data_IF_105900205218
#
_entry.id   IF_105900205218
#
_cell.length_a   1.000
_cell.length_b   1.000
_cell.length_c   1.000
_cell.angle_alpha   90.00
_cell.angle_beta   90.00
_cell.angle_gamma   90.00
#
_symmetry.space_group_name_H-M   'P 1'
#
loop_
_entity.id
_entity.type
_entity.pdbx_description
1 polymer ?
#
# COMPACT_ATOMS: atom_id res chain seq x y z
N UNK A 1 -31.02 1.63 -31.57
CA UNK A 1 -29.57 1.49 -31.46
C UNK A 1 -28.66 2.38 -30.42
N UNK A 2 -28.76 3.59 -31.17
CA UNK A 2 -27.91 4.49 -30.12
C UNK A 2 -28.53 4.41 -28.73
N UNK A 3 -29.15 4.39 -28.16
CA UNK A 3 -30.12 4.63 -27.45
C UNK A 3 -29.65 3.14 -26.29
N UNK A 4 -28.93 1.72 -26.61
CA UNK A 4 -29.13 0.93 -26.24
C UNK A 4 -27.29 0.78 -25.29
N UNK A 5 -26.71 1.59 -26.11
CA UNK A 5 -25.39 1.79 -26.24
C UNK A 5 -24.78 3.01 -25.22
N UNK A 6 -25.60 3.42 -25.27
CA UNK A 6 -25.25 5.02 -23.84
C UNK A 6 -25.94 4.19 -22.29
N UNK A 7 -26.71 3.32 -22.64
CA UNK A 7 -27.30 2.38 -21.61
C UNK A 7 -26.05 1.45 -20.95
N UNK A 8 -25.72 1.12 -21.44
CA UNK A 8 -24.60 -0.30 -21.12
C UNK A 8 -22.83 0.71 -20.78
N UNK A 9 -22.85 1.59 -21.26
CA UNK A 9 -21.65 2.54 -20.90
C UNK A 9 -21.91 3.33 -19.50
N UNK A 10 -23.44 3.97 -19.33
CA UNK A 10 -23.88 4.64 -18.15
C UNK A 10 -23.75 3.04 -17.34
N UNK A 11 -24.27 1.76 -17.30
CA UNK A 11 -24.16 1.09 -16.25
C UNK A 11 -22.56 0.54 -15.85
N UNK A 12 -21.78 0.13 -16.92
CA UNK A 12 -20.37 -0.11 -16.81
C UNK A 12 -19.55 0.96 -15.78
N UNK A 13 -19.86 2.55 -16.38
CA UNK A 13 -19.98 3.92 -15.42
C UNK A 13 -20.18 3.34 -13.91
N UNK A 14 -21.32 3.23 -13.99
CA UNK A 14 -21.71 3.17 -12.28
C UNK A 14 -20.92 2.08 -11.35
N UNK A 15 -21.04 1.38 -12.07
CA UNK A 15 -20.11 -0.03 -11.67
C UNK A 15 -18.68 0.50 -11.23
N UNK A 16 -18.30 1.26 -12.15
CA UNK A 16 -16.67 1.43 -11.79
C UNK A 16 -16.42 2.44 -10.72
N UNK A 17 -17.63 3.78 -10.44
CA UNK A 17 -17.68 4.46 -9.31
C UNK A 17 -18.18 3.65 -8.04
N UNK A 18 -18.80 3.10 -8.35
CA UNK A 18 -19.49 1.89 -6.91
C UNK A 18 -18.40 1.03 -6.35
N UNK A 19 -17.57 0.85 -7.74
CA UNK A 19 -16.30 -0.25 -7.12
C UNK A 19 -15.15 0.00 -6.55
N UNK A 20 -14.86 1.84 -7.02
CA UNK A 20 -13.66 2.82 -6.54
C UNK A 20 -14.17 3.53 -5.35
N UNK A 21 -15.41 3.54 -5.28
CA UNK A 21 -15.60 4.43 -3.81
C UNK A 21 -15.95 3.34 -3.07
N UNK A 22 -16.77 2.71 -3.17
CA UNK A 22 -17.24 1.90 -2.43
C UNK A 22 -15.90 0.80 -1.74
N UNK A 23 -14.81 0.93 -2.39
CA UNK A 23 -13.30 0.48 -1.99
C UNK A 23 -13.08 0.89 -0.40
N UNK A 24 -13.24 2.60 -0.42
CA UNK A 24 -12.62 3.56 0.76
C UNK A 24 -14.10 3.18 1.89
N UNK A 25 -15.38 2.89 1.24
CA UNK A 25 -16.50 3.08 2.41
C UNK A 25 -17.40 1.59 2.03
N UNK A 26 -16.41 0.41 2.36
CA UNK A 26 -17.25 -1.16 2.38
C UNK A 26 -18.45 -1.06 2.86
N UNK A 27 -19.12 -2.13 2.24
CA UNK A 27 -21.08 -2.07 2.78
C UNK A 27 -20.59 -2.79 4.22
N UNK A 28 -19.23 -3.01 4.67
CA UNK A 28 -19.75 -3.38 5.96
C UNK A 28 -19.30 -2.49 7.40
N UNK A 29 -19.55 -2.83 8.51
CA UNK A 29 -19.90 -2.12 9.38
C UNK A 29 -18.55 -1.10 10.03
N UNK A 30 -17.25 -0.68 9.64
CA UNK A 30 -16.35 0.10 9.51
C UNK A 30 -15.55 0.20 8.00
N UNK A 31 -15.75 1.15 7.77
CA UNK A 31 -14.53 1.87 6.50
C UNK A 31 -13.07 2.03 6.51
N UNK A 32 -12.22 1.57 5.49
CA UNK A 32 -10.97 1.63 5.74
C UNK A 32 -10.22 2.55 6.66
N UNK A 33 -10.61 3.83 7.12
CA UNK A 33 -10.00 4.88 7.90
C UNK A 33 -10.40 3.91 9.44
N UNK A 34 -11.62 3.54 9.74
CA UNK A 34 -11.85 3.21 10.84
C UNK A 34 -11.34 1.78 10.95
N UNK A 35 -11.02 1.14 9.97
CA UNK A 35 -9.96 -0.42 10.37
C UNK A 35 -8.64 -0.33 10.54
N UNK A 36 -7.65 1.18 9.73
CA UNK A 36 -6.90 1.73 10.12
C UNK A 36 -7.11 2.01 11.78
N UNK A 37 -7.80 2.92 11.79
CA UNK A 37 -7.92 3.63 13.40
C UNK A 37 -7.95 2.22 14.72
N UNK A 38 -8.60 1.26 14.20
CA UNK A 38 -8.76 -0.07 14.65
C UNK A 38 -7.54 -0.66 15.41
N UNK A 39 -6.86 -0.86 14.08
CA UNK A 39 -5.32 -1.39 14.25
C UNK A 39 -4.37 -0.36 15.06
N UNK A 40 -4.37 1.13 15.07
CA UNK A 40 -3.25 1.81 15.79
C UNK A 40 -3.47 2.91 16.79
N UNK A 41 -4.90 2.64 17.18
CA UNK A 41 -5.56 3.72 18.40
C UNK A 41 -4.54 2.89 19.78
N UNK A 42 -4.21 2.37 20.20
CA UNK A 42 -3.62 1.83 21.29
C UNK A 42 -2.27 2.54 21.24
N UNK A 43 -1.54 2.75 19.94
CA UNK A 43 -0.40 3.65 19.68
C UNK A 43 -0.33 5.29 20.10
N UNK A 44 -1.81 5.74 20.33
CA UNK A 44 -2.20 6.96 19.66
C UNK A 44 -2.65 7.63 21.33
N UNK A 45 -2.18 8.77 21.54
CA UNK A 45 -2.56 9.54 23.24
C UNK A 45 -4.31 9.71 22.76
N UNK A 46 -5.06 10.01 23.86
CA UNK A 46 -5.83 9.69 24.12
C UNK A 46 -6.59 11.31 23.28
N UNK A 47 -6.19 12.48 23.92
CA UNK A 47 -6.59 13.54 23.05
C UNK A 47 -6.19 13.90 21.48
N UNK A 48 -5.49 13.08 21.21
CA UNK A 48 -4.83 13.06 19.76
C UNK A 48 -6.00 12.03 19.08
N UNK A 49 -6.32 11.00 19.53
CA UNK A 49 -6.96 10.31 18.91
C UNK A 49 -8.61 10.83 18.99
N UNK A 50 -9.09 11.55 20.07
CA UNK A 50 -10.48 11.79 19.57
C UNK A 50 -10.43 13.27 18.92
N UNK A 51 -9.26 13.73 18.62
CA UNK A 51 -9.23 14.38 16.94
C UNK A 51 -9.10 13.75 15.45
N UNK A 52 -8.52 12.52 15.76
CA UNK A 52 -8.87 11.65 14.69
C UNK A 52 -10.21 11.17 14.49
N UNK A 53 -10.46 10.79 15.40
CA UNK A 53 -11.98 10.32 15.60
C UNK A 53 -13.25 11.47 15.07
N UNK A 54 -12.54 12.51 15.07
CA UNK A 54 -13.26 14.16 14.83
C UNK A 54 -13.02 14.08 13.15
N UNK A 55 -12.09 13.96 13.02
CA UNK A 55 -11.74 14.12 11.13
C UNK A 55 -12.30 13.03 10.61
N UNK A 56 -12.49 11.30 11.16
CA UNK A 56 -13.49 10.10 10.59
C UNK A 56 -15.01 10.88 10.47
N UNK A 57 -15.63 11.40 12.19
CA UNK A 57 -16.89 11.50 11.80
C UNK A 57 -17.37 12.66 11.14
N UNK A 58 -16.45 13.70 11.06
CA UNK A 58 -16.80 15.10 10.40
C UNK A 58 -16.89 15.32 8.78
N UNK A 59 -15.49 15.17 8.52
CA UNK A 59 -14.79 15.93 7.79
C UNK A 59 -14.77 14.25 5.84
N UNK A 60 -14.75 13.11 6.95
CA UNK A 60 -14.62 11.96 5.81
C UNK A 60 -16.13 11.12 5.85
N UNK A 61 -16.79 11.52 6.71
CA UNK A 61 -18.07 10.72 6.66
C UNK A 61 -19.45 11.88 5.69
N UNK A 62 -18.75 13.44 6.26
CA UNK A 62 -19.45 14.57 5.06
C UNK A 62 -18.99 14.21 3.47
N UNK A 63 -18.16 13.69 3.13
CA UNK A 63 -17.26 13.36 2.00
C UNK A 63 -18.02 12.28 1.26
N UNK A 64 -18.26 11.21 2.48
CA UNK A 64 -19.05 10.23 1.76
C UNK A 64 -20.34 10.81 1.38
N UNK A 65 -21.32 11.35 2.50
CA UNK A 65 -22.58 11.57 1.86
C UNK A 65 -22.46 12.73 0.39
N UNK A 66 -21.90 13.27 0.51
CA UNK A 66 -21.89 14.26 -0.72
C UNK A 66 -20.84 13.39 -1.91
N UNK A 67 -19.94 12.57 -1.81
CA UNK A 67 -19.97 11.80 -3.20
C UNK A 67 -21.16 10.70 -3.12
N UNK A 68 -22.46 10.48 -2.39
CA UNK A 68 -23.33 9.14 -2.52
C UNK A 68 -24.12 10.26 -3.51
N UNK A 69 -24.51 11.92 -3.13
CA UNK A 69 -24.86 12.88 -3.84
C UNK A 69 -24.57 12.94 -5.16
N UNK A 70 -23.22 12.73 -5.03
CA UNK A 70 -22.67 13.04 -6.82
C UNK A 70 -23.26 11.59 -7.72
N UNK A 71 -23.22 10.52 -7.34
CA UNK A 71 -23.44 9.57 -7.51
C UNK A 71 -24.89 9.33 -8.14
N UNK A 72 -25.38 9.73 -7.39
CA UNK A 72 -27.44 9.63 -7.61
C UNK A 72 -27.61 10.95 -8.88
N UNK A 73 -26.92 11.96 -8.62
CA UNK A 73 -26.97 13.09 -9.76
C UNK A 73 -26.34 12.55 -11.03
N UNK A 74 -25.29 11.63 -11.16
CA UNK A 74 -24.86 11.49 -12.38
C UNK A 74 -25.79 9.93 -12.71
N UNK A 75 -26.13 9.44 -11.98
CA UNK A 75 -27.14 7.98 -12.26
C UNK A 75 -28.24 9.01 -13.28
N UNK A 76 -28.88 9.78 -12.13
CA UNK A 76 -30.17 10.43 -12.75
C UNK A 76 -30.62 11.31 -14.12
N UNK A 77 -29.09 12.36 -13.83
CA UNK A 77 -29.27 13.58 -14.65
C UNK A 77 -28.07 13.56 -14.80
N UNK A 78 -27.68 12.91 -16.04
CA UNK A 78 -26.08 12.97 -16.66
C UNK A 78 -26.25 14.21 -17.48
N UNK A 79 -24.85 14.75 -17.49
CA UNK A 79 -24.42 15.78 -18.17
C UNK A 79 -25.36 17.27 -17.62
N UNK A 80 -25.67 17.19 -16.70
CA UNK A 80 -26.55 18.48 -16.33
C UNK A 80 -25.81 19.60 -15.42
N UNK A 81 -26.34 20.64 -15.26
CA UNK A 81 -25.62 21.86 -14.48
C UNK A 81 -25.19 21.27 -12.88
N UNK A 82 -26.31 20.50 -12.15
CA UNK A 82 -27.01 20.60 -10.95
C UNK A 82 -25.60 19.23 -10.97
N UNK A 83 -25.48 17.32 -11.67
CA UNK A 83 -24.05 16.85 -11.37
C UNK A 83 -23.04 17.49 -11.85
N UNK A 84 -22.92 18.19 -12.64
CA UNK A 84 -21.50 19.24 -12.42
C UNK A 84 -21.36 19.78 -10.77
N UNK A 85 -22.26 20.59 -10.61
CA UNK A 85 -22.01 21.60 -9.56
C UNK A 85 -21.92 20.71 -8.76
N UNK A 86 -22.59 19.18 -7.87
CA UNK A 86 -22.28 18.33 -7.19
C UNK A 86 -20.81 18.15 -7.00
N UNK A 87 -20.17 17.79 -8.22
CA UNK A 87 -19.13 17.08 -8.61
C UNK A 87 -17.76 18.31 -8.05
N UNK A 88 -18.28 19.55 -8.95
CA UNK A 88 -17.02 20.26 -8.40
C UNK A 88 -16.91 20.75 -7.18
N UNK A 89 -17.92 20.76 -6.30
CA UNK A 89 -18.28 21.09 -5.17
C UNK A 89 -17.34 19.75 -4.33
N UNK A 90 -17.54 18.49 -4.06
CA UNK A 90 -16.76 17.51 -3.86
C UNK A 90 -15.22 17.81 -4.45
N UNK A 91 -14.84 17.75 -5.16
CA UNK A 91 -13.63 18.04 -6.02
C UNK A 91 -13.12 18.81 -4.87
N UNK A 92 -13.91 20.44 -4.65
CA UNK A 92 -13.03 21.24 -4.18
C UNK A 92 -12.83 21.07 -2.51
N UNK A 93 -13.97 20.67 -2.18
CA UNK A 93 -13.97 19.82 -1.02
C UNK A 93 -12.64 18.81 -0.33
N UNK A 94 -12.76 17.90 -1.57
CA UNK A 94 -11.17 16.96 -1.32
C UNK A 94 -10.60 17.94 -1.75
N UNK A 95 -9.82 18.85 -2.10
CA UNK A 95 -8.48 19.63 -2.27
C UNK A 95 -7.93 19.84 -0.50
N UNK A 96 -6.75 19.51 0.07
CA UNK A 96 -5.63 19.10 0.86
C UNK A 96 -6.50 18.20 2.01
N UNK A 97 -7.67 17.77 2.02
CA UNK A 97 -8.27 16.59 3.27
C UNK A 97 -6.99 16.05 3.49
N UNK A 98 -6.56 15.37 2.71
CA UNK A 98 -4.99 14.49 3.06
C UNK A 98 -3.95 14.61 4.26
N UNK A 99 -4.10 16.69 4.47
CA UNK A 99 -2.99 17.17 5.13
C UNK A 99 -3.71 17.58 6.54
N UNK A 100 -4.86 16.95 6.87
CA UNK A 100 -5.47 16.78 8.09
C UNK A 100 -4.92 15.66 8.87
N UNK A 101 -4.14 15.11 8.02
CA UNK A 101 -3.77 13.66 8.87
C UNK A 101 -2.21 13.90 9.11
N UNK A 102 -1.69 14.70 8.93
CA UNK A 102 0.06 15.71 9.10
C UNK A 102 -0.07 16.72 9.77
N UNK A 103 -0.90 17.16 10.57
CA UNK A 103 -1.20 18.02 11.31
C UNK A 103 -1.07 17.49 13.39
N UNK A 104 -0.42 16.54 13.29
CA UNK A 104 0.51 15.67 14.83
C UNK A 104 1.59 15.79 14.70
N UNK A 105 2.11 14.84 15.65
CA UNK A 105 3.57 14.75 16.14
C UNK A 105 3.61 13.72 14.99
N UNK A 106 5.55 14.25 14.94
CA UNK A 106 5.65 13.05 13.87
C UNK A 106 5.31 11.32 14.65
N UNK A 107 5.55 11.22 15.50
CA UNK A 107 5.11 9.51 15.66
C UNK A 107 3.55 8.93 15.60
N UNK A 108 2.92 10.07 15.99
CA UNK A 108 1.34 9.81 15.60
C UNK A 108 0.96 10.02 13.60
N UNK A 109 1.70 11.03 13.36
CA UNK A 109 1.79 11.06 11.83
C UNK A 109 2.32 9.61 11.54
N UNK A 110 3.13 9.32 11.73
CA UNK A 110 4.39 7.96 11.06
C UNK A 110 2.95 6.61 11.71
N UNK A 111 2.70 6.74 12.28
CA UNK A 111 1.52 5.58 13.04
C UNK A 111 0.05 5.99 12.20
N UNK A 112 -0.90 6.71 11.08
CA UNK A 112 -2.12 7.12 10.64
C UNK A 112 -1.24 7.49 9.21
N UNK A 113 0.13 7.56 9.04
CA UNK A 113 0.57 7.03 7.29
C UNK A 113 -0.38 6.39 6.44
N UNK A 114 -1.01 5.71 6.87
CA UNK A 114 -2.16 4.46 6.18
C UNK A 114 -3.62 5.43 5.64
N UNK A 115 -3.88 5.96 6.56
CA UNK A 115 -4.92 7.11 6.44
C UNK A 115 -4.77 8.82 5.47
N UNK A 116 -3.57 8.76 5.66
CA UNK A 116 -2.94 9.90 4.72
C UNK A 116 -2.94 9.28 3.38
N UNK A 117 -2.34 8.25 2.93
CA UNK A 117 -2.35 7.52 2.35
C UNK A 117 -3.58 7.32 1.57
N UNK A 118 -4.19 6.49 2.16
CA UNK A 118 -5.29 6.19 1.14
C UNK A 118 -6.78 7.56 1.12
N UNK A 119 -6.46 8.82 1.83
CA UNK A 119 -7.05 9.75 1.60
C UNK A 119 -6.26 10.43 0.21
N UNK A 120 -5.14 10.64 0.49
CA UNK A 120 -4.73 10.88 -1.17
C UNK A 120 -4.83 9.89 -2.31
N UNK A 121 -5.10 8.71 -2.01
CA UNK A 121 -5.26 8.01 -3.15
C UNK A 121 -6.77 8.20 -3.56
N UNK A 122 -7.94 8.33 -2.59
CA UNK A 122 -9.39 8.99 -2.91
C UNK A 122 -9.59 9.74 -3.79
N UNK A 123 -8.35 11.08 -3.44
CA UNK A 123 -8.30 12.19 -3.63
C UNK A 123 -8.34 12.69 -5.46
N UNK A 124 -6.99 11.44 -5.69
CA UNK A 124 -6.31 11.05 -7.02
C UNK A 124 -7.27 10.31 -8.03
N UNK A 125 -7.76 9.95 -7.49
CA UNK A 125 -8.84 8.54 -8.06
C UNK A 125 -9.95 9.30 -8.55
N UNK A 126 -10.63 10.05 -7.71
CA UNK A 126 -11.81 10.90 -7.72
C UNK A 126 -11.70 12.20 -8.80
N UNK A 127 -10.72 13.02 -8.64
CA UNK A 127 -10.12 13.85 -9.78
C UNK A 127 -9.62 13.24 -11.13
N UNK A 128 -9.45 12.12 -11.01
CA UNK A 128 -8.93 11.58 -12.48
C UNK A 128 -10.18 11.22 -12.94
N UNK A 129 -11.25 10.16 -12.41
CA UNK A 129 -12.49 10.09 -12.71
C UNK A 129 -13.09 11.42 -13.50
N UNK A 130 -13.15 12.48 -13.13
CA UNK A 130 -13.62 13.99 -13.56
C UNK A 130 -13.13 14.25 -14.94
N UNK A 131 -11.69 13.78 -14.76
CA UNK A 131 -11.38 13.95 -16.39
C UNK A 131 -11.55 13.35 -17.80
N UNK A 132 -11.09 11.85 -16.83
CA UNK A 132 -12.02 10.33 -17.84
C UNK A 132 -13.54 10.73 -18.46
N UNK A 133 -14.00 11.23 -17.40
CA UNK A 133 -15.76 11.64 -17.76
C UNK A 133 -16.00 12.85 -17.92
N UNK A 134 -15.31 13.93 -18.26
CA UNK A 134 -15.43 14.98 -18.83
C UNK A 134 -16.61 15.48 -19.18
N UNK A 135 -17.19 14.94 -20.28
CA UNK A 135 -18.43 14.90 -20.94
C UNK A 135 -19.30 14.47 -20.64
N UNK A 136 -18.93 13.43 -19.58
CA UNK A 136 -20.32 12.63 -18.94
C UNK A 136 -21.01 13.42 -17.29
N UNK A 137 -20.07 14.17 -17.43
CA UNK A 137 -19.87 15.22 -15.91
C UNK A 137 -20.55 16.56 -16.16
N UNK A 138 -20.35 16.72 -17.76
CA UNK A 138 -20.70 18.49 -18.49
C UNK A 138 -19.16 19.19 -18.07
N UNK A 139 -17.85 18.73 -17.77
CA UNK A 139 -16.71 19.66 -17.44
C UNK A 139 -16.65 20.46 -18.78
N UNK A 140 -16.03 21.29 -18.15
CA UNK A 140 -15.10 22.37 -19.30
C UNK A 140 -14.12 22.14 -19.61
N UNK A 141 -12.84 22.93 -20.60
CA UNK A 141 -11.82 22.54 -20.06
C UNK A 141 -10.93 23.63 -18.82
N UNK A 142 -11.73 24.89 -18.55
CA UNK A 142 -11.15 25.25 -17.57
C UNK A 142 -11.32 24.44 -15.90
N UNK A 143 -12.31 23.65 -15.96
CA UNK A 143 -12.90 22.70 -14.82
C UNK A 143 -11.80 21.40 -14.36
N UNK A 144 -11.45 20.69 -15.76
CA UNK A 144 -10.62 19.57 -16.45
C UNK A 144 -9.27 20.31 -15.65
N UNK A 145 -8.78 21.72 -16.59
CA UNK A 145 -7.59 22.13 -15.81
C UNK A 145 -7.28 22.22 -14.16
N UNK A 146 -8.17 22.53 -13.80
CA UNK A 146 -7.51 22.75 -12.50
C UNK A 146 -8.21 21.52 -11.69
N UNK A 147 -8.50 20.23 -12.12
CA UNK A 147 -8.25 19.07 -11.65
C UNK A 147 -7.10 18.54 -11.88
N UNK A 148 -6.67 18.46 -13.14
CA UNK A 148 -5.31 18.33 -13.44
C UNK A 148 -4.01 18.97 -12.19
N UNK A 149 -4.24 20.76 -12.19
CA UNK A 149 -3.05 21.19 -11.35
C UNK A 149 -3.36 20.56 -10.06
N UNK A 150 -4.74 20.11 -9.49
CA UNK A 150 -4.88 19.41 -8.28
C UNK A 150 -4.29 18.31 -8.21
N UNK A 151 -4.54 17.17 -9.18
CA UNK A 151 -3.81 16.19 -9.29
C UNK A 151 -2.22 16.24 -9.04
N UNK A 152 -1.49 17.46 -9.80
CA UNK A 152 -0.04 17.57 -10.01
C UNK A 152 0.33 18.04 -8.13
N UNK A 153 -0.25 19.20 -7.40
CA UNK A 153 -0.10 18.87 -6.59
C UNK A 153 0.20 18.30 -5.29
N UNK A 154 -1.13 17.71 -5.54
CA UNK A 154 -1.18 16.38 -4.78
C UNK A 154 0.26 15.40 -4.80
N UNK A 155 0.09 15.05 -6.03
CA UNK A 155 1.14 13.66 -6.06
C UNK A 155 2.61 13.86 -5.83
N UNK A 156 3.11 15.64 -6.10
CA UNK A 156 4.17 16.25 -5.46
C UNK A 156 4.27 16.31 -4.08
N UNK A 157 3.33 16.57 -3.45
CA UNK A 157 2.80 16.20 -1.83
C UNK A 157 2.73 15.02 -1.34
N UNK A 158 2.06 14.10 -2.12
CA UNK A 158 1.97 12.60 -1.12
C UNK A 158 4.08 12.23 -1.73
N UNK A 159 4.69 12.21 -2.09
CA UNK A 159 5.86 11.77 -3.06
C UNK A 159 7.15 12.75 -1.77
N UNK A 160 6.74 14.13 -1.23
CA UNK A 160 7.46 14.81 -0.50
C UNK A 160 7.20 14.23 1.46
N UNK A 161 5.86 14.17 1.28
CA UNK A 161 5.69 13.88 2.54
C UNK A 161 5.93 12.70 3.18
N UNK A 162 5.77 11.50 2.20
CA UNK A 162 5.99 9.91 2.79
C UNK A 162 7.83 9.68 2.54
N UNK A 163 8.18 10.40 1.76
CA UNK A 163 9.12 10.37 2.04
C UNK A 163 9.84 10.53 3.19
N UNK A 164 9.67 12.12 3.76
CA UNK A 164 10.10 12.78 4.81
C UNK A 164 9.34 11.94 5.76
N UNK A 165 8.44 11.16 5.96
CA UNK A 165 8.44 10.35 7.52
C UNK A 165 8.63 9.21 7.08
N UNK A 166 9.10 8.64 5.86
CA UNK A 166 10.14 7.53 6.12
C UNK A 166 11.75 6.92 6.34
N UNK A 167 12.40 8.56 5.85
CA UNK A 167 13.49 8.95 5.94
C UNK A 167 13.59 9.64 7.56
N UNK A 168 13.05 10.50 8.18
CA UNK A 168 12.67 10.67 9.31
C UNK A 168 12.70 9.65 10.67
N UNK A 169 11.79 8.62 10.28
CA UNK A 169 12.00 7.24 11.14
C UNK A 169 12.81 6.37 10.85
N UNK A 170 13.67 6.13 9.89
CA UNK A 170 14.78 5.41 9.85
C UNK A 170 15.91 6.26 10.60
N UNK A 171 16.01 7.28 10.46
CA UNK A 171 17.01 8.08 11.05
C UNK A 171 16.83 7.76 12.53
N UNK A 172 15.73 8.15 13.00
CA UNK A 172 15.37 8.00 14.47
C UNK A 172 15.55 6.22 14.96
N UNK A 173 15.39 5.42 14.12
CA UNK A 173 15.34 4.02 14.52
C UNK A 173 17.35 3.57 14.04
N UNK A 174 17.74 4.10 13.80
CA UNK A 174 19.20 4.17 13.07
C UNK A 174 19.54 4.66 14.89
N UNK A 175 19.41 5.86 15.14
CA UNK A 175 20.68 7.06 15.89
C UNK A 175 19.72 6.05 17.86
N UNK A 176 18.56 6.11 17.57
CA UNK A 176 18.12 5.58 19.04
C UNK A 176 17.48 4.22 19.35
N UNK A 177 18.09 3.19 18.48
CA UNK A 177 17.50 2.07 18.66
C UNK A 177 18.61 1.12 19.56
N UNK A 178 18.62 0.38 20.69
CA UNK A 178 19.15 -0.49 21.08
C UNK A 178 20.32 -1.47 20.33
N UNK A 179 21.61 -1.44 20.21
CA UNK A 179 22.38 -2.72 19.48
C UNK A 179 21.52 -4.00 19.20
N UNK A 180 21.01 -4.81 20.09
CA UNK A 180 20.22 -5.88 19.98
C UNK A 180 18.44 -5.84 19.11
N UNK A 181 17.93 -4.42 19.18
CA UNK A 181 16.75 -4.32 18.38
C UNK A 181 16.68 -3.80 17.39
N UNK A 182 18.09 -2.17 16.74
CA UNK A 182 17.75 -1.57 15.70
C UNK A 182 17.73 -2.62 14.83
N UNK A 183 17.98 -4.08 14.29
CA UNK A 183 17.57 -4.51 13.21
C UNK A 183 16.51 -4.97 12.85
N UNK A 184 15.62 -5.04 13.81
CA UNK A 184 14.27 -4.85 14.25
C UNK A 184 13.52 -3.67 13.83
N UNK A 185 14.07 -3.01 14.18
CA UNK A 185 13.13 -1.39 14.59
C UNK A 185 13.55 -1.02 12.91
N UNK A 186 14.45 -1.07 12.24
CA UNK A 186 14.86 -0.64 10.61
C UNK A 186 13.96 -1.39 9.73
N UNK A 187 13.84 -2.87 9.95
CA UNK A 187 13.13 -3.44 8.78
C UNK A 187 11.63 -3.30 9.32
N UNK A 188 11.27 -2.84 10.39
CA UNK A 188 9.85 -2.19 10.98
C UNK A 188 9.63 -1.11 10.05
N UNK A 189 10.40 -0.40 9.77
CA UNK A 189 9.99 1.06 9.76
C UNK A 189 9.98 0.28 7.44
N UNK A 190 11.08 0.04 7.27
CA UNK A 190 10.99 -0.91 5.70
C UNK A 190 9.54 -1.24 5.13
N UNK A 191 9.41 -2.36 6.17
CA UNK A 191 7.92 -3.03 5.78
C UNK A 191 6.75 -1.70 6.00
N UNK A 192 6.80 -0.99 7.14
CA UNK A 192 5.24 -0.31 7.15
C UNK A 192 5.26 0.67 6.00
N UNK A 193 6.34 1.60 6.25
CA UNK A 193 6.16 2.66 5.17
C UNK A 193 6.66 2.40 3.94
N UNK A 194 6.60 1.42 3.49
CA UNK A 194 6.67 0.85 1.91
C UNK A 194 5.31 0.60 1.61
N UNK A 195 4.58 -0.38 2.49
CA UNK A 195 2.50 -1.31 2.86
C UNK A 195 2.14 0.06 2.66
N UNK A 196 2.27 1.20 3.43
CA UNK A 196 1.48 2.03 3.73
C UNK A 196 2.06 3.58 3.17
N UNK A 197 2.70 3.73 2.64
CA UNK A 197 3.56 5.10 1.76
C UNK A 197 3.56 5.05 0.58
N UNK A 198 5.11 4.01 0.37
CA UNK A 198 5.74 4.23 -0.81
C UNK A 198 4.84 3.79 -1.83
N UNK A 199 4.30 2.11 -1.75
CA UNK A 199 3.24 1.23 -2.64
C UNK A 199 2.22 2.71 -3.15
N UNK A 200 2.04 3.24 -2.50
CA UNK A 200 0.40 4.23 -2.90
C UNK A 200 0.92 5.41 -3.30
N UNK A 201 2.16 6.13 -3.21
CA UNK A 201 3.05 6.65 -3.81
C UNK A 201 3.29 6.29 -5.31
N UNK A 202 3.02 4.73 -5.87
CA UNK A 202 3.96 4.43 -6.69
C UNK A 202 2.23 4.11 -7.98
N UNK A 203 1.11 3.52 -7.13
CA UNK A 203 0.15 4.07 -7.63
C UNK A 203 -0.42 4.78 -7.69
N UNK A 204 -0.34 6.60 -6.78
CA UNK A 204 -0.58 7.71 -7.16
C UNK A 204 0.13 8.18 -8.65
N UNK A 205 1.69 8.12 -8.66
CA UNK A 205 2.23 8.35 -9.82
C UNK A 205 1.70 8.17 -11.35
N UNK A 206 1.35 6.53 -10.80
CA UNK A 206 0.84 5.56 -11.88
C UNK A 206 -0.21 6.30 -12.09
N UNK A 207 -1.43 6.58 -11.69
CA UNK A 207 -2.70 7.41 -12.30
C UNK A 207 -2.61 8.84 -12.77
N UNK A 208 -1.45 9.36 -12.52
CA UNK A 208 -1.37 10.99 -12.71
C UNK A 208 -0.68 10.40 -14.00
N UNK A 209 -0.03 9.66 -14.54
CA UNK A 209 0.92 9.82 -15.80
C UNK A 209 -0.38 9.16 -16.53
N UNK A 210 -0.80 8.13 -16.42
CA UNK A 210 -1.69 7.45 -17.20
C UNK A 210 -3.02 7.90 -17.25
N UNK A 211 -3.59 9.11 -16.81
CA UNK A 211 -4.38 9.74 -16.71
C UNK A 211 -5.30 8.97 -16.25
N UNK A 212 -5.17 7.72 -15.90
CA UNK A 212 -6.87 6.78 -15.64
C UNK A 212 -6.33 6.05 -14.51
N UNK A 213 -7.38 5.51 -13.82
CA UNK A 213 -7.70 4.68 -12.57
C UNK A 213 -7.50 3.24 -13.04
N UNK A 214 -7.86 2.65 -14.58
CA UNK A 214 -7.98 1.50 -14.81
C UNK A 214 -6.75 1.12 -14.95
N UNK A 215 -5.64 1.56 -15.47
CA UNK A 215 -4.24 1.06 -16.35
C UNK A 215 -3.65 0.10 -15.13
N UNK A 216 -3.41 -1.24 -15.24
CA UNK A 216 -3.11 -1.87 -14.03
C UNK A 216 -1.29 -1.45 -13.61
N UNK A 217 -0.97 -1.67 -12.67
CA UNK A 217 0.32 -1.47 -12.42
C UNK A 217 1.12 -2.65 -12.02
N UNK A 218 2.45 -3.12 -12.22
CA UNK A 218 3.07 -3.67 -11.52
C UNK A 218 3.78 -3.04 -11.00
N UNK A 219 3.51 -2.95 -9.08
CA UNK A 219 4.40 -2.60 -8.64
C UNK A 219 5.67 -2.78 -8.10
N UNK A 220 6.58 -2.23 -8.31
CA UNK A 220 8.41 -2.90 -7.71
C UNK A 220 8.65 -2.39 -6.33
N UNK A 221 7.86 -2.07 -5.19
CA UNK A 221 8.44 -1.52 -4.09
C UNK A 221 8.32 -2.78 -3.42
N UNK A 222 9.31 -3.08 -2.48
CA UNK A 222 9.65 -4.51 -1.32
C UNK A 222 9.21 -4.09 -0.56
N UNK A 223 8.58 -4.75 0.54
CA UNK A 223 8.28 -4.81 1.84
C UNK A 223 9.09 -5.91 2.84
N UNK A 224 9.09 -5.86 4.10
CA UNK A 224 10.21 -6.52 4.31
C UNK A 224 9.60 -6.99 5.64
N UNK A 225 9.76 -8.27 6.84
CA UNK A 225 9.50 -7.70 8.00
C UNK A 225 10.69 -7.82 8.90
N UNK A 226 10.22 -7.99 10.02
CA UNK A 226 11.18 -8.18 10.80
C UNK A 226 12.09 -9.80 10.76
N UNK A 227 12.83 -9.76 11.55
CA UNK A 227 13.87 -10.85 11.86
C UNK A 227 13.01 -11.52 12.87
N UNK A 228 13.19 -13.05 12.93
CA UNK A 228 13.01 -14.09 13.88
C UNK A 228 14.06 -14.70 14.72
N UNK A 229 13.84 -14.83 15.78
CA UNK A 229 14.85 -15.81 16.38
C UNK A 229 16.13 -14.78 16.67
N UNK A 230 16.77 -15.07 17.31
CA UNK A 230 18.02 -14.47 18.11
C UNK A 230 18.53 -13.67 16.84
N UNK A 231 18.92 -12.00 17.77
CA UNK A 231 19.97 -11.12 16.76
C UNK A 231 21.25 -11.63 16.44
N UNK A 232 21.62 -11.71 15.11
CA UNK A 232 23.15 -11.82 14.30
C UNK A 232 23.79 -10.61 13.54
N UNK A 233 24.91 -10.27 13.83
CA UNK A 233 25.89 -9.59 13.54
C UNK A 233 25.31 -9.25 11.98
N UNK A 234 25.08 -10.55 11.53
CA UNK A 234 24.78 -10.28 9.99
C UNK A 234 23.50 -9.79 9.53
N UNK A 235 22.47 -10.21 10.57
CA UNK A 235 21.03 -9.38 10.23
C UNK A 235 21.00 -7.92 10.31
N UNK A 236 22.02 -7.58 11.54
CA UNK A 236 22.20 -6.09 11.75
C UNK A 236 23.16 -5.66 10.30
N UNK A 237 23.59 -6.06 9.89
CA UNK A 237 24.73 -5.02 9.01
C UNK A 237 23.90 -5.24 7.58
N UNK A 238 22.99 -5.88 7.34
CA UNK A 238 21.96 -6.32 6.28
C UNK A 238 20.71 -5.42 6.06
N UNK A 239 20.02 -5.14 7.82
CA UNK A 239 19.38 -4.31 8.44
C UNK A 239 19.58 -2.55 7.80
N UNK A 240 20.98 -2.49 8.48
CA UNK A 240 21.10 -1.02 8.21
C UNK A 240 22.47 -0.75 6.99
N UNK A 241 22.00 -1.67 5.91
CA UNK A 241 22.53 -1.62 4.68
C UNK A 241 21.32 -0.67 3.73
N UNK A 242 22.13 -0.06 3.15
CA UNK A 242 21.38 1.60 2.14
C UNK A 242 20.62 0.20 1.08
N UNK A 243 19.24 0.51 1.21
CA UNK A 243 18.22 -0.49 -0.15
C UNK A 243 19.15 -1.24 -1.23
N UNK A 244 19.61 0.03 -2.19
CA UNK A 244 20.32 -0.19 -3.19
C UNK A 244 21.44 -1.20 -3.23
N UNK A 245 22.33 -1.67 -1.66
CA UNK A 245 23.03 -2.52 -1.64
C UNK A 245 23.11 -3.64 -1.47
N UNK A 246 20.98 -3.68 -0.63
CA UNK A 246 20.74 -5.10 -0.27
C UNK A 246 20.92 -6.74 -1.24
N UNK A 247 21.33 -7.73 -0.84
CA UNK A 247 21.52 -8.49 -1.93
C UNK A 247 20.84 -9.08 -1.94
N UNK A 248 20.69 -10.05 -3.50
CA UNK A 248 19.71 -11.43 -3.12
C UNK A 248 20.21 -11.96 -2.37
N UNK A 249 19.40 -13.57 -1.81
CA UNK A 249 17.86 -13.32 -1.96
C UNK A 249 17.24 -12.02 -1.30
N UNK A 250 17.59 -11.34 -0.35
CA UNK A 250 16.85 -10.41 0.10
C UNK A 250 16.07 -9.37 -0.55
N UNK A 251 16.98 -9.00 -1.18
CA UNK A 251 16.52 -8.12 -2.38
C UNK A 251 16.39 -8.45 -3.55
N UNK A 252 15.12 -9.10 -3.98
CA UNK A 252 15.29 -9.83 -5.44
C UNK A 252 15.88 -8.61 -6.52
N UNK A 253 16.47 -9.10 -7.80
CA UNK A 253 17.15 -8.20 -8.59
C UNK A 253 15.43 -7.91 -9.26
N UNK A 254 15.88 -7.11 -10.22
CA UNK A 254 14.77 -6.21 -11.55
C UNK A 254 15.62 -7.12 -12.40
N UNK A 255 14.59 -7.85 -13.54
CA UNK A 255 15.07 -8.28 -15.06
C UNK A 255 14.14 -7.75 -15.45
N UNK A 256 14.16 -6.87 -16.54
CA UNK A 256 13.12 -6.31 -17.59
C UNK A 256 12.26 -5.73 -16.95
N UNK A 257 12.30 -4.85 -15.85
CA UNK A 257 11.32 -3.96 -14.99
C UNK A 257 10.33 -4.93 -14.27
N UNK A 258 10.95 -6.54 -14.18
CA UNK A 258 10.24 -7.12 -13.18
C UNK A 258 11.36 -8.09 -12.11
N UNK A 259 10.85 -8.22 -10.89
CA UNK A 259 10.86 -8.21 -9.97
C UNK A 259 11.54 -10.02 -10.31
N UNK A 260 12.36 -10.75 -10.22
CA UNK A 260 13.02 -11.95 -10.46
C UNK A 260 12.61 -13.00 -9.13
N UNK A 261 11.54 -14.02 -9.55
CA UNK A 261 10.77 -14.38 -9.19
C UNK A 261 11.09 -15.81 -8.25
N UNK A 262 10.88 -16.21 -7.22
CA UNK A 262 11.96 -17.48 -6.81
C UNK A 262 11.14 -18.74 -7.38
N UNK A 263 11.87 -19.80 -7.84
CA UNK A 263 11.18 -20.57 -8.78
C UNK A 263 11.16 -21.91 -7.84
N UNK A 264 12.12 -21.84 -6.82
CA UNK A 264 12.19 -23.05 -5.97
C UNK A 264 12.67 -23.02 -4.57
N UNK A 265 12.36 -23.27 -3.38
CA UNK A 265 13.18 -23.32 -2.85
C UNK A 265 13.72 -24.78 -2.16
N UNK A 266 14.65 -25.47 -1.45
CA UNK A 266 15.16 -26.31 -1.12
C UNK A 266 15.41 -26.34 0.49
N UNK A 267 15.14 -26.56 1.26
CA UNK A 267 15.21 -26.75 2.61
C UNK A 267 15.77 -27.85 3.42
N UNK A 268 16.63 -27.33 3.66
CA UNK A 268 18.33 -28.19 4.86
C UNK A 268 17.47 -28.75 6.25
N UNK A 269 17.24 -29.88 6.70
CA UNK A 269 16.83 -30.30 7.66
C UNK A 269 18.39 -30.61 8.73
N UNK A 270 18.82 -29.97 9.69
CA UNK A 270 19.33 -30.13 10.80
C UNK A 270 18.82 -31.44 11.81
N UNK A 271 19.57 -32.18 12.45
CA UNK A 271 18.84 -32.80 13.65
C UNK A 271 19.88 -32.16 14.84
N UNK A 272 19.04 -32.15 15.84
CA UNK A 272 20.10 -31.41 17.18
C UNK A 272 18.48 -32.20 18.39
N UNK A 273 19.56 -33.01 18.76
CA UNK A 273 18.74 -34.23 20.13
C UNK A 273 18.03 -35.02 19.47
N UNK A 274 17.89 -35.36 18.47
CA UNK A 274 16.88 -36.22 17.48
C UNK A 274 16.11 -35.31 17.15
N UNK A 275 15.28 -34.36 17.43
CA UNK A 275 14.30 -32.89 17.06
C UNK A 275 14.96 -32.27 15.25
N UNK A 276 13.51 -32.52 14.35
CA UNK A 276 14.11 -31.75 13.23
C UNK A 276 14.39 -30.26 13.34
N UNK A 277 15.18 -29.62 12.56
CA UNK A 277 15.68 -28.76 12.81
C UNK A 277 15.66 -28.03 11.26
N UNK A 278 15.68 -26.34 11.15
CA UNK A 278 15.67 -25.98 9.84
C UNK A 278 17.39 -25.79 9.67
N UNK A 279 18.20 -26.40 9.17
CA UNK A 279 19.47 -26.32 9.06
C UNK A 279 20.00 -25.55 8.27
N UNK A 280 19.68 -25.50 7.09
CA UNK A 280 19.40 -24.15 5.92
C UNK A 280 18.75 -24.19 4.86
N UNK A 281 18.24 -22.93 3.62
CA UNK A 281 17.53 -23.16 2.76
C UNK A 281 18.72 -22.61 1.88
N UNK A 282 17.99 -23.33 0.31
CA UNK A 282 18.93 -22.89 -0.89
C UNK A 282 17.76 -22.36 -1.67
N UNK A 283 17.43 -21.03 -2.40
CA UNK A 283 16.58 -20.57 -3.25
C UNK A 283 17.14 -20.26 -4.22
N UNK A 284 16.27 -20.74 -5.57
CA UNK A 284 16.41 -20.58 -7.14
C UNK A 284 15.64 -19.84 -7.55
N UNK A 285 15.86 -18.78 -8.03
CA UNK A 285 15.29 -18.12 -9.20
C UNK A 285 15.09 -18.58 -10.54
N UNK A 286 14.04 -17.59 -11.17
CA UNK A 286 13.68 -17.85 -12.30
C UNK A 286 15.06 -17.79 -13.35
N UNK A 287 15.59 -16.92 -13.39
CA UNK A 287 17.00 -16.37 -13.96
C UNK A 287 18.06 -17.94 -13.48
N UNK A 288 17.87 -18.74 -12.94
CA UNK A 288 18.65 -19.54 -12.71
C UNK A 288 19.99 -19.47 -11.62
N UNK A 289 19.77 -18.39 -10.80
CA UNK A 289 20.56 -17.89 -9.66
C UNK A 289 20.28 -18.38 -8.75
N UNK A 290 21.50 -18.94 -8.20
CA UNK A 290 21.12 -19.82 -6.25
C UNK A 290 21.72 -18.97 -5.67
N UNK A 291 20.67 -19.25 -4.41
CA UNK A 291 21.45 -18.68 -3.15
C UNK A 291 21.32 -19.58 -2.15
N UNK A 292 22.12 -19.82 -0.94
CA UNK A 292 22.03 -21.19 0.09
C UNK A 292 22.22 -19.83 1.25
N UNK A 293 21.67 -20.20 2.23
CA UNK A 293 21.97 -19.54 3.09
C UNK A 293 21.63 -20.93 4.64
N UNK A 294 22.66 -21.18 5.42
CA UNK A 294 22.54 -21.79 7.16
C UNK A 294 23.21 -22.96 6.34
N UNK A 295 23.17 -23.94 7.04
CA UNK A 295 24.12 -25.18 6.51
C UNK A 295 23.61 -26.46 5.50
N UNK A 296 24.44 -26.29 4.86
CA UNK A 296 23.86 -27.62 3.80
C UNK A 296 23.92 -28.82 4.11
N UNK A 297 23.02 -29.87 4.24
CA UNK A 297 22.73 -31.12 4.90
C UNK A 297 22.29 -32.28 3.84
N UNK A 298 22.66 -33.50 4.04
CA UNK A 298 22.15 -34.52 3.43
C UNK A 298 20.53 -34.54 3.28
N UNK A 299 20.14 -34.50 4.45
CA UNK A 299 18.62 -34.32 4.50
C UNK A 299 18.01 -33.17 4.06
N UNK A 300 17.14 -33.22 3.11
CA UNK A 300 16.48 -31.98 2.70
C UNK A 300 14.91 -32.08 1.97
N UNK A 301 14.10 -31.32 2.08
CA UNK A 301 12.87 -31.00 1.39
C UNK A 301 13.14 -30.08 0.15
N UNK A 302 12.16 -30.34 -0.69
CA UNK A 302 12.10 -29.39 -1.89
C UNK A 302 11.08 -28.96 -2.17
N UNK A 303 10.75 -27.72 -2.59
CA UNK A 303 9.38 -26.79 -3.25
C UNK A 303 9.67 -26.10 -4.20
N UNK A 304 8.81 -26.62 -5.12
CA UNK A 304 9.01 -26.07 -7.01
C UNK A 304 7.76 -24.92 -6.83
N UNK A 305 7.90 -23.94 -7.11
CA UNK A 305 6.83 -22.88 -6.85
C UNK A 305 5.83 -22.68 -8.13
N UNK A 306 6.19 -22.93 -9.55
CA UNK A 306 6.09 -22.99 -10.87
C UNK A 306 4.79 -21.89 -10.92
N UNK A 307 5.06 -20.17 -10.78
CA UNK A 307 4.71 -19.16 -10.91
C UNK A 307 2.99 -19.26 -9.77
N UNK A 308 3.05 -20.14 -8.57
CA UNK A 308 2.00 -20.12 -7.66
C UNK A 308 1.60 -18.85 -6.71
N UNK A 309 0.87 -18.60 -6.37
CA UNK A 309 0.63 -16.86 -5.31
C UNK A 309 0.84 -17.27 -3.65
N UNK A 310 1.36 -16.43 -2.94
CA UNK A 310 1.87 -16.42 -1.97
C UNK A 310 0.84 -16.94 -0.97
N UNK A 311 -0.81 -17.30 -1.08
CA UNK A 311 -1.39 -17.77 -0.61
C UNK A 311 -1.29 -19.62 0.19
N UNK A 312 -0.26 -20.08 -0.80
CA UNK A 312 0.43 -22.10 -0.97
C UNK A 312 1.92 -21.93 -0.29
N UNK A 313 2.46 -20.05 0.06
CA UNK A 313 3.61 -20.20 0.32
C UNK A 313 3.63 -20.55 1.86
N UNK A 314 2.15 -19.65 2.47
CA UNK A 314 2.19 -19.49 3.87
C UNK A 314 1.91 -20.70 4.62
N UNK A 315 0.89 -22.00 3.65
CA UNK A 315 0.58 -23.08 4.18
C UNK A 315 1.90 -24.00 4.29
N UNK A 316 2.26 -24.13 3.09
CA UNK A 316 3.61 -25.31 2.60
C UNK A 316 4.94 -25.03 3.85
N UNK A 317 5.55 -24.05 2.93
CA UNK A 317 7.21 -23.68 3.50
C UNK A 317 6.93 -23.02 5.49
N UNK A 318 6.46 -22.01 5.44
CA UNK A 318 6.29 -21.28 7.02
C UNK A 318 5.41 -22.83 7.83
N UNK A 319 4.10 -23.40 7.48
CA UNK A 319 3.98 -24.43 8.24
C UNK A 319 5.26 -25.73 7.98
N UNK A 320 6.31 -25.93 7.31
CA UNK A 320 7.26 -26.50 7.26
C UNK A 320 8.40 -25.97 8.44
N UNK A 321 8.29 -24.95 7.78
CA UNK A 321 9.64 -24.05 8.85
C UNK A 321 9.40 -23.85 10.29
N UNK A 322 7.76 -23.63 10.63
CA UNK A 322 7.48 -23.99 11.94
C UNK A 322 7.21 -24.96 12.86
N UNK A 323 6.87 -26.02 11.65
CA UNK A 323 7.01 -27.31 12.81
C UNK A 323 8.31 -28.17 12.83
N UNK A 324 9.60 -27.20 12.60
CA UNK A 324 10.78 -27.77 12.44
C UNK A 324 11.73 -26.33 13.28
N UNK A 325 10.47 -25.15 13.79
CA UNK A 325 11.30 -24.51 14.37
C UNK A 325 10.76 -24.62 16.21
N UNK A 326 9.53 -25.26 16.17
CA UNK A 326 9.33 -25.66 17.26
C UNK A 326 9.70 -26.04 18.68
N UNK A 327 10.30 -25.88 19.85
CA UNK A 327 10.91 -26.46 20.90
C UNK A 327 10.57 -27.86 21.07
#
# INVERSE_FOLDING_TARGET
>A
MASNYLMETINLFLLIIFSNIGFFWKDQERDIWQEILGRVQQLIEENVLKAIKGILLGDIAELKGKIASVVAALQDHPGTPEAKSLFMSVSVHLDSVQRKFTTFDHKTNYHILPMYSATALMQIMYWTMGIERKDDIGLNSNEVGQLQRNINLLVTHVEDYIHEIYDTELEIQYNDSAPNTVANNVMYVHGYCRVHGLEYTEIIQSIQKNGSNTQGLYSTILSYSTFFGWPTSQARILALKDEINMPEPFKPKLINGRINQIKSVKSYIRRIGGALRVGGLEITFENGSKYSQGTVTGEFSSIDLNGVSLKQWKLGVVAQLTKLNLP
#
